data_IF_744958022895
#
_entry.id   IF_744958022895
#
_cell.length_a   1.000
_cell.length_b   1.000
_cell.length_c   1.000
_cell.angle_alpha   90.00
_cell.angle_beta   90.00
_cell.angle_gamma   90.00
#
_symmetry.space_group_name_H-M   'P 1'
#
loop_
_entity.id
_entity.type
_entity.pdbx_description
1 polymer ?
#
# COMPACT_ATOMS: atom_id res chain seq x y z
N UNK A 1 39.16 39.66 -54.72
CA UNK A 1 38.61 38.21 -54.39
C UNK A 1 37.15 39.23 -53.58
N UNK A 2 36.14 40.00 -53.54
CA UNK A 2 34.98 39.42 -54.04
C UNK A 2 34.45 38.33 -53.30
N UNK A 3 32.34 38.47 -52.79
CA UNK A 3 32.27 39.63 -52.60
C UNK A 3 30.50 38.81 -51.97
N UNK A 4 30.28 39.33 -50.84
CA UNK A 4 28.31 38.99 -50.61
C UNK A 4 27.96 37.59 -50.23
N UNK A 5 27.28 37.62 -49.14
CA UNK A 5 25.46 37.97 -48.87
C UNK A 5 24.53 37.43 -49.07
N UNK A 6 23.80 37.96 -47.68
CA UNK A 6 22.96 37.24 -47.47
C UNK A 6 21.87 36.47 -47.06
N UNK A 7 21.50 36.15 -45.45
CA UNK A 7 20.70 37.49 -45.21
C UNK A 7 19.11 37.36 -44.98
N UNK A 8 18.19 36.73 -44.49
CA UNK A 8 16.73 36.47 -44.25
C UNK A 8 16.61 36.54 -42.91
N UNK A 9 15.81 37.72 -42.41
CA UNK A 9 14.70 38.10 -41.42
C UNK A 9 13.35 38.55 -42.01
N UNK A 10 12.43 38.47 -40.80
CA UNK A 10 11.05 38.90 -41.29
C UNK A 10 10.56 37.80 -39.70
N UNK A 11 9.37 38.94 -39.31
CA UNK A 11 9.18 40.21 -38.90
C UNK A 11 8.60 40.48 -37.48
N UNK A 12 9.45 41.18 -36.65
CA UNK A 12 8.98 42.06 -35.66
C UNK A 12 7.87 43.06 -35.89
N UNK A 13 6.64 42.84 -35.40
CA UNK A 13 5.70 44.35 -35.27
C UNK A 13 5.64 44.30 -33.73
N UNK A 14 5.92 45.72 -32.94
CA UNK A 14 5.48 46.16 -31.83
C UNK A 14 3.68 46.65 -31.86
N UNK A 15 3.09 45.92 -31.21
CA UNK A 15 1.62 46.40 -31.09
C UNK A 15 1.82 47.51 -29.80
N UNK A 16 0.96 48.49 -30.14
CA UNK A 16 0.75 49.60 -29.05
C UNK A 16 -0.84 48.93 -28.31
N UNK A 17 -0.60 49.72 -26.77
CA UNK A 17 -1.83 49.20 -26.00
C UNK A 17 -2.84 49.90 -26.33
N UNK A 18 -3.93 48.45 -26.54
CA UNK A 18 -5.62 48.69 -26.46
C UNK A 18 -5.96 48.39 -25.16
N UNK A 19 -6.79 49.29 -25.45
CA UNK A 19 -8.06 49.27 -23.92
C UNK A 19 -8.45 48.63 -23.39
N UNK A 20 -9.03 48.66 -22.18
CA UNK A 20 -9.19 47.60 -21.18
C UNK A 20 -10.88 47.66 -21.35
N UNK A 21 -11.65 46.74 -21.64
CA UNK A 21 -12.90 46.45 -21.75
C UNK A 21 -13.11 45.55 -20.30
N UNK A 22 -15.08 45.98 -19.50
CA UNK A 22 -14.69 44.79 -18.41
C UNK A 22 -14.93 43.80 -18.82
N UNK A 23 -15.15 43.12 -17.64
CA UNK A 23 -14.71 41.37 -17.29
C UNK A 23 -16.18 41.03 -17.42
N UNK A 24 -16.14 39.89 -18.31
CA UNK A 24 -17.97 38.85 -18.22
C UNK A 24 -17.80 38.19 -17.23
N UNK A 25 -16.84 37.51 -16.30
CA UNK A 25 -17.11 36.32 -15.70
C UNK A 25 -17.74 36.48 -14.01
N UNK A 26 -18.74 37.57 -14.24
CA UNK A 26 -18.86 37.41 -13.39
C UNK A 26 -21.02 36.87 -12.87
N UNK A 27 -21.49 36.55 -14.29
CA UNK A 27 -22.49 35.68 -14.42
C UNK A 27 -22.96 34.30 -14.06
N UNK A 28 -21.23 33.54 -14.20
CA UNK A 28 -21.65 32.04 -14.15
C UNK A 28 -21.71 31.49 -12.71
N UNK A 29 -21.16 32.27 -11.75
CA UNK A 29 -21.15 31.92 -10.68
C UNK A 29 -21.92 32.01 -9.71
N UNK A 30 -23.19 33.05 -10.08
CA UNK A 30 -24.56 33.06 -9.55
C UNK A 30 -25.53 32.31 -9.64
N UNK A 31 -25.46 31.59 -11.02
CA UNK A 31 -26.60 30.23 -11.43
C UNK A 31 -26.03 28.79 -11.24
N UNK A 32 -24.78 28.60 -10.84
CA UNK A 32 -24.42 27.54 -9.91
C UNK A 32 -24.67 27.17 -8.44
N UNK A 33 -24.88 28.54 -7.74
CA UNK A 33 -24.89 28.16 -6.47
C UNK A 33 -26.63 28.17 -6.53
N UNK A 34 -27.46 28.98 -6.97
CA UNK A 34 -28.95 28.57 -6.95
C UNK A 34 -29.72 27.42 -6.85
N UNK A 35 -28.95 26.78 -7.91
CA UNK A 35 -29.37 24.87 -8.18
C UNK A 35 -29.04 24.43 -7.18
N UNK A 36 -27.64 24.29 -6.31
CA UNK A 36 -27.88 23.47 -5.56
C UNK A 36 -28.57 23.46 -4.03
N UNK A 37 -28.89 24.90 -3.79
CA UNK A 37 -29.63 25.24 -3.27
C UNK A 37 -31.42 25.31 -3.18
N UNK A 38 -31.67 24.92 -4.27
CA UNK A 38 -32.85 24.32 -5.14
C UNK A 38 -33.19 22.95 -4.42
N UNK A 39 -31.85 22.40 -5.02
CA UNK A 39 -31.60 20.43 -4.99
C UNK A 39 -32.14 20.42 -3.29
N UNK A 40 -31.08 21.37 -2.32
CA UNK A 40 -31.11 20.64 -1.02
C UNK A 40 -32.31 20.77 -0.33
N UNK A 41 -33.15 21.85 -0.70
CA UNK A 41 -34.52 22.38 -0.07
C UNK A 41 -35.28 21.39 -0.94
N UNK A 42 -35.64 20.69 -2.16
CA UNK A 42 -36.48 19.59 -2.59
C UNK A 42 -35.76 18.20 -1.77
N UNK A 43 -34.91 17.82 -1.40
CA UNK A 43 -34.50 16.76 -0.76
C UNK A 43 -34.67 16.96 0.63
N UNK A 44 -35.18 17.84 1.47
CA UNK A 44 -35.31 18.02 3.18
C UNK A 44 -36.49 18.50 2.69
N UNK A 45 -37.50 18.55 1.89
CA UNK A 45 -38.69 18.65 1.48
C UNK A 45 -39.25 17.27 1.64
N UNK A 46 -38.43 16.28 0.60
CA UNK A 46 -39.31 15.06 0.81
C UNK A 46 -38.43 14.29 1.61
N UNK A 47 -37.81 14.35 2.72
CA UNK A 47 -37.49 13.75 3.99
C UNK A 47 -38.27 14.07 4.62
N UNK A 48 -38.45 15.15 5.56
CA UNK A 48 -39.67 15.83 5.89
C UNK A 48 -41.14 15.05 5.89
N UNK A 49 -41.46 14.84 4.27
CA UNK A 49 -42.64 14.11 3.82
C UNK A 49 -43.05 13.33 3.89
N UNK A 50 -41.70 11.78 4.26
CA UNK A 50 -41.85 10.77 4.43
C UNK A 50 -42.03 10.11 5.57
N UNK A 51 -43.16 10.50 6.56
CA UNK A 51 -43.60 10.61 7.92
C UNK A 51 -43.94 9.17 7.35
N UNK A 52 -43.32 8.06 8.24
CA UNK A 52 -43.83 6.61 8.84
C UNK A 52 -43.12 6.12 10.01
N UNK A 53 -44.16 5.26 10.65
CA UNK A 53 -44.03 5.24 12.18
C UNK A 53 -43.09 4.05 12.65
N UNK A 54 -43.35 4.30 14.46
CA UNK A 54 -43.59 2.99 15.27
C UNK A 54 -44.01 2.16 14.92
N UNK A 55 -43.39 0.76 15.04
CA UNK A 55 -44.00 -0.19 15.72
C UNK A 55 -43.61 -1.68 14.81
N UNK A 56 -42.84 -2.51 15.52
CA UNK A 56 -42.88 -3.86 15.74
C UNK A 56 -42.06 -4.78 16.07
N UNK A 57 -41.97 -5.99 16.76
CA UNK A 57 -40.98 -6.61 17.43
C UNK A 57 -41.39 -8.21 16.42
N UNK A 58 -40.22 -8.42 15.69
CA UNK A 58 -39.84 -9.90 15.45
C UNK A 58 -38.43 -10.66 15.88
N UNK A 59 -38.53 -12.00 15.63
CA UNK A 59 -37.46 -12.81 16.68
C UNK A 59 -36.32 -13.14 15.86
N UNK A 60 -35.56 -13.61 16.93
CA UNK A 60 -34.73 -14.47 16.20
C UNK A 60 -33.10 -14.27 16.25
N UNK A 61 -32.31 -14.11 17.24
CA UNK A 61 -30.77 -14.00 17.17
C UNK A 61 -30.50 -15.60 17.67
N UNK A 62 -30.62 -15.87 16.30
CA UNK A 62 -30.01 -17.38 16.58
C UNK A 62 -28.96 -17.76 15.45
N UNK A 63 -27.46 -17.52 15.54
CA UNK A 63 -26.58 -18.25 15.05
C UNK A 63 -25.37 -17.88 14.95
N UNK A 64 -24.63 -17.33 16.01
CA UNK A 64 -23.60 -17.52 16.74
C UNK A 64 -22.34 -18.64 16.25
N UNK A 65 -22.76 -19.81 16.30
CA UNK A 65 -22.12 -20.61 16.16
C UNK A 65 -21.19 -21.02 14.46
N UNK A 66 -22.18 -20.15 13.51
CA UNK A 66 -21.11 -20.38 12.25
C UNK A 66 -20.09 -19.66 11.73
N UNK A 67 -19.78 -18.98 12.40
CA UNK A 67 -18.31 -18.14 12.18
C UNK A 67 -17.38 -18.45 12.70
N UNK A 68 -16.99 -19.55 13.70
CA UNK A 68 -15.50 -20.66 13.87
C UNK A 68 -15.46 -21.64 13.33
N UNK A 69 -16.27 -21.90 12.23
CA UNK A 69 -16.63 -23.03 11.46
C UNK A 69 -15.68 -22.78 10.03
N UNK A 70 -16.17 -21.41 10.07
CA UNK A 70 -15.64 -20.68 8.50
C UNK A 70 -14.18 -20.55 8.53
N UNK A 71 -14.05 -20.06 9.84
CA UNK A 71 -12.76 -19.55 10.12
C UNK A 71 -11.32 -21.16 10.66
N UNK A 72 -11.75 -21.69 11.08
CA UNK A 72 -11.00 -23.01 10.82
C UNK A 72 -10.68 -23.62 9.83
N UNK A 73 -11.68 -23.75 8.86
CA UNK A 73 -11.76 -24.02 7.90
C UNK A 73 -10.52 -23.63 6.81
N UNK A 74 -10.42 -22.95 6.63
CA UNK A 74 -9.73 -21.17 6.49
C UNK A 74 -8.07 -21.18 6.71
N UNK A 75 -8.35 -21.25 7.92
CA UNK A 75 -6.39 -21.90 8.25
C UNK A 75 -6.29 -23.17 7.98
N UNK A 76 -7.24 -24.40 7.96
CA UNK A 76 -6.63 -25.13 7.63
C UNK A 76 -6.56 -25.40 5.94
N UNK A 77 -6.99 -24.18 5.08
CA UNK A 77 -6.55 -24.36 3.79
C UNK A 77 -5.43 -23.31 3.56
N UNK A 78 -5.05 -22.48 4.36
CA UNK A 78 -3.77 -21.48 3.99
C UNK A 78 -2.64 -22.60 4.58
N UNK A 79 -2.76 -23.79 5.36
CA UNK A 79 -1.86 -24.46 5.93
C UNK A 79 -1.39 -24.97 4.83
N UNK A 80 -2.24 -26.10 4.42
CA UNK A 80 -2.63 -27.19 2.87
C UNK A 80 -1.72 -26.25 1.71
N UNK A 81 -1.91 -25.11 1.61
CA UNK A 81 -1.41 -24.02 0.51
C UNK A 81 0.35 -24.08 1.25
N UNK A 82 1.20 -23.46 2.27
CA UNK A 82 2.23 -23.54 2.61
C UNK A 82 2.85 -24.78 2.32
N UNK A 83 1.99 -25.76 2.69
CA UNK A 83 3.04 -27.58 2.17
C UNK A 83 3.16 -27.45 1.04
N UNK A 84 2.21 -27.10 -0.10
CA UNK A 84 2.66 -26.91 -1.42
C UNK A 84 3.36 -26.00 -1.83
N UNK A 85 3.63 -25.05 -1.39
CA UNK A 85 5.19 -24.20 -1.78
C UNK A 85 6.28 -24.55 -1.36
N UNK A 86 6.58 -25.81 -0.26
CA UNK A 86 7.30 -25.70 0.57
C UNK A 86 7.98 -26.97 -0.10
N UNK A 87 6.51 -27.80 -0.81
CA UNK A 87 6.71 -29.14 -2.02
C UNK A 87 7.79 -29.27 -3.48
N UNK A 88 7.97 -27.30 -3.55
CA UNK A 88 8.52 -27.62 -4.90
C UNK A 88 9.79 -27.73 -4.67
N UNK A 89 10.73 -28.75 -5.54
CA UNK A 89 12.36 -28.87 -5.24
C UNK A 89 12.66 -27.76 -6.20
N UNK A 90 13.84 -27.34 -5.00
CA UNK A 90 14.79 -26.24 -6.07
C UNK A 90 16.14 -26.54 -4.98
N UNK A 91 17.14 -26.54 -5.73
CA UNK A 91 18.61 -26.19 -5.04
C UNK A 91 18.81 -25.15 -4.30
N UNK A 92 19.16 -24.81 -3.07
CA UNK A 92 19.59 -23.68 -2.51
C UNK A 92 19.30 -24.16 -0.22
N UNK A 93 19.74 -23.30 0.57
CA UNK A 93 19.32 -24.07 1.43
C UNK A 93 17.93 -22.54 1.69
N UNK A 94 16.44 -23.03 1.97
CA UNK A 94 15.78 -22.37 1.13
C UNK A 94 15.91 -20.85 2.00
N UNK A 95 15.57 -20.03 1.31
CA UNK A 95 15.34 -18.85 1.38
C UNK A 95 14.27 -18.19 2.50
N UNK A 96 14.21 -17.47 3.32
CA UNK A 96 13.14 -16.91 4.13
C UNK A 96 11.58 -17.09 2.88
N UNK A 97 10.50 -17.29 3.37
CA UNK A 97 9.75 -17.32 2.84
C UNK A 97 9.13 -15.94 2.63
N UNK A 98 9.22 -14.66 3.52
CA UNK A 98 8.76 -14.03 4.08
C UNK A 98 9.75 -12.66 4.84
N UNK A 99 10.19 -11.55 4.24
CA UNK A 99 10.86 -10.74 4.85
C UNK A 99 9.69 -9.39 5.30
N UNK A 100 9.51 -8.94 6.09
CA UNK A 100 9.05 -7.70 6.48
C UNK A 100 9.76 -6.83 6.88
N UNK A 101 9.66 -5.87 6.04
CA UNK A 101 10.90 -4.43 5.91
C UNK A 101 9.96 -3.33 6.96
N UNK A 102 10.28 -2.56 7.83
CA UNK A 102 9.74 -1.79 8.75
C UNK A 102 11.03 -0.82 8.65
N UNK A 103 10.77 1.07 8.40
CA UNK A 103 11.54 1.63 8.47
C UNK A 103 11.34 2.52 9.74
N UNK A 104 11.72 2.98 10.70
CA UNK A 104 11.66 3.96 11.52
C UNK A 104 12.24 5.40 12.06
N UNK A 105 11.50 6.10 12.40
CA UNK A 105 12.16 7.38 12.63
C UNK A 105 11.91 7.72 13.90
N UNK A 106 12.74 8.36 14.82
CA UNK A 106 11.94 9.00 16.18
C UNK A 106 11.08 10.42 15.34
N UNK A 107 9.70 10.46 16.54
CA UNK A 107 9.11 10.89 16.29
C UNK A 107 9.00 12.51 17.15
N UNK A 108 8.26 13.52 16.47
CA UNK A 108 8.78 15.07 17.21
C UNK A 108 7.81 15.23 18.30
N UNK A 109 7.03 14.09 18.53
CA UNK A 109 5.79 14.35 20.23
C UNK A 109 6.83 12.90 20.93
N UNK A 110 7.00 13.72 22.08
CA UNK A 110 7.54 12.68 23.43
C UNK A 110 6.66 11.64 23.25
N UNK A 111 7.00 10.59 24.05
CA UNK A 111 6.27 9.53 24.39
C UNK A 111 5.27 8.89 23.03
N UNK A 112 5.66 8.90 21.70
CA UNK A 112 4.87 8.45 21.01
C UNK A 112 5.44 6.74 20.64
N UNK A 113 4.06 6.25 20.73
CA UNK A 113 4.87 5.02 20.84
C UNK A 113 4.52 3.99 19.65
N UNK A 114 4.60 4.39 18.70
CA UNK A 114 4.13 3.50 17.12
C UNK A 114 5.11 2.73 17.04
N UNK A 115 6.13 2.78 17.07
CA UNK A 115 7.00 1.14 16.77
C UNK A 115 6.52 0.18 17.97
N UNK A 116 6.82 0.50 18.81
CA UNK A 116 5.84 -0.45 19.88
C UNK A 116 4.83 -1.15 19.78
N UNK A 117 3.58 -0.92 19.05
CA UNK A 117 2.58 -1.08 19.03
C UNK A 117 2.49 -1.99 17.32
N UNK A 118 3.42 -1.42 16.85
CA UNK A 118 3.45 -2.37 15.26
C UNK A 118 4.44 -3.28 15.30
N UNK A 119 5.35 -3.66 16.21
CA UNK A 119 5.82 -4.94 16.76
C UNK A 119 5.36 -5.94 17.47
N UNK A 120 4.47 -5.06 18.61
CA UNK A 120 3.52 -6.06 19.32
C UNK A 120 2.26 -6.73 18.74
N UNK A 121 1.65 -5.51 18.13
CA UNK A 121 1.11 -6.60 17.46
C UNK A 121 1.18 -7.40 16.28
N UNK A 122 2.20 -7.60 15.38
CA UNK A 122 2.76 -8.24 14.37
C UNK A 122 3.98 -9.11 14.94
N UNK A 123 3.94 -9.41 16.40
CA UNK A 123 4.69 -10.32 16.98
C UNK A 123 3.51 -11.35 17.19
N UNK A 124 2.92 -10.63 17.79
CA UNK A 124 1.39 -11.64 18.10
C UNK A 124 0.73 -12.66 17.02
N UNK A 125 1.09 -12.19 16.24
CA UNK A 125 0.81 -12.87 14.63
C UNK A 125 2.03 -13.96 14.46
N UNK A 126 3.19 -14.13 14.66
CA UNK A 126 4.11 -14.90 15.16
C UNK A 126 4.24 -16.38 16.00
N UNK A 127 4.57 -17.58 15.46
CA UNK A 127 4.41 -18.31 16.77
C UNK A 127 5.55 -18.32 17.24
N UNK A 128 5.63 -18.95 18.25
CA UNK A 128 6.45 -19.29 19.30
C UNK A 128 7.43 -21.04 19.38
N UNK A 129 6.51 -21.74 19.10
CA UNK A 129 6.55 -23.26 18.93
C UNK A 129 7.49 -23.23 17.77
N UNK A 130 8.62 -24.23 17.83
CA UNK A 130 9.67 -24.51 16.58
C UNK A 130 8.59 -25.39 15.48
N UNK A 131 7.87 -26.21 15.69
CA UNK A 131 6.89 -26.98 15.22
C UNK A 131 6.17 -26.50 14.41
N UNK A 132 5.63 -25.13 14.61
CA UNK A 132 5.05 -24.18 13.32
C UNK A 132 5.73 -24.32 12.38
N UNK A 133 4.86 -23.79 10.64
CA UNK A 133 5.37 -24.12 9.76
C UNK A 133 5.59 -22.77 9.37
N UNK A 134 5.48 -21.72 10.30
CA UNK A 134 5.97 -20.15 9.65
C UNK A 134 7.30 -20.13 10.69
N UNK A 135 7.27 -21.18 11.51
CA UNK A 135 8.65 -20.96 12.30
C UNK A 135 10.00 -21.04 11.18
N UNK A 136 10.65 -19.86 11.51
CA UNK A 136 11.78 -19.40 10.74
C UNK A 136 11.69 -18.99 9.24
N UNK A 137 10.41 -19.03 8.98
CA UNK A 137 9.94 -18.63 7.75
C UNK A 137 9.55 -17.01 6.81
N UNK A 138 9.27 -16.71 8.40
CA UNK A 138 9.12 -14.83 8.47
C UNK A 138 10.50 -13.92 9.03
N UNK A 139 10.64 -13.28 8.79
CA UNK A 139 11.82 -11.82 9.27
C UNK A 139 10.95 -10.95 9.48
N UNK A 140 11.24 -10.01 10.65
CA UNK A 140 11.22 -8.96 10.65
C UNK A 140 12.54 -7.64 10.59
N UNK A 141 12.38 -7.12 9.49
CA UNK A 141 13.36 -5.98 9.74
C UNK A 141 13.30 -4.68 9.71
N UNK A 142 13.36 -3.90 11.14
CA UNK A 142 13.72 -2.99 11.72
C UNK A 142 14.36 -2.27 11.21
N UNK A 143 14.62 -1.06 10.68
CA UNK A 143 15.54 -0.19 10.11
C UNK A 143 15.42 0.69 10.80
N UNK A 144 16.16 1.68 11.78
CA UNK A 144 16.68 3.10 12.09
C UNK A 144 17.14 3.55 11.21
N UNK A 145 16.37 4.56 10.73
CA UNK A 145 16.40 5.84 9.61
C UNK A 145 16.98 7.09 10.55
N UNK A 146 17.44 7.29 12.06
CA UNK A 146 17.54 8.12 12.75
C UNK A 146 19.12 8.36 12.03
N UNK A 147 20.03 8.39 11.04
CA UNK A 147 20.89 8.42 10.73
C UNK A 147 21.58 9.86 11.60
N UNK A 148 22.89 9.91 12.75
CA UNK A 148 23.40 10.63 13.46
C UNK A 148 22.32 10.64 14.46
N UNK A 149 21.19 10.73 14.69
CA UNK A 149 20.46 11.30 15.59
C UNK A 149 19.96 9.95 16.99
N UNK A 150 20.10 10.08 17.66
CA UNK A 150 19.33 9.19 18.82
C UNK A 150 17.73 8.89 18.61
N UNK A 151 17.04 7.95 18.71
CA UNK A 151 15.75 7.22 18.61
C UNK A 151 15.89 6.64 19.95
N UNK A 152 14.89 7.08 20.66
CA UNK A 152 14.97 6.02 21.98
C UNK A 152 13.91 5.02 22.30
N UNK A 153 12.67 4.94 21.46
CA UNK A 153 11.95 3.80 20.88
C UNK A 153 12.49 2.67 20.71
N UNK A 154 13.55 3.22 19.58
CA UNK A 154 14.22 1.86 18.78
C UNK A 154 14.81 1.16 19.90
N UNK A 155 15.57 1.69 20.50
CA UNK A 155 16.89 1.37 21.18
C UNK A 155 16.15 0.70 22.52
N UNK A 156 15.20 1.33 22.72
CA UNK A 156 13.97 0.57 24.37
C UNK A 156 13.51 -0.37 24.12
N UNK A 157 12.97 -0.79 22.23
CA UNK A 157 12.51 -1.82 21.99
C UNK A 157 13.68 -2.98 21.57
N UNK A 158 14.65 -2.69 21.24
CA UNK A 158 15.94 -3.71 21.01
C UNK A 158 16.31 -4.15 21.92
N UNK A 159 16.65 -3.24 22.88
CA UNK A 159 17.07 -3.33 24.49
C UNK A 159 15.80 -4.76 25.03
N UNK A 160 14.25 -4.63 25.01
CA UNK A 160 13.82 -5.29 25.54
C UNK A 160 13.33 -6.42 24.86
N UNK A 161 13.82 -6.38 23.96
CA UNK A 161 13.65 -7.72 22.88
C UNK A 161 14.83 -8.83 23.10
N UNK A 162 16.00 -8.23 23.91
CA UNK A 162 17.16 -8.67 24.22
C UNK A 162 16.66 -9.17 25.60
N UNK A 163 15.95 -8.59 26.04
CA UNK A 163 15.83 -8.82 27.68
C UNK A 163 14.61 -9.60 28.72
N UNK A 164 14.00 -9.26 27.83
CA UNK A 164 12.35 -9.84 28.12
C UNK A 164 11.87 -11.08 27.77
N UNK A 165 12.17 -11.97 29.14
CA UNK A 165 11.91 -13.36 29.28
C UNK A 165 10.57 -14.13 28.34
N UNK A 166 9.59 -12.81 28.40
CA UNK A 166 8.16 -13.26 28.17
C UNK A 166 8.26 -13.50 26.68
N UNK A 167 6.30 -13.45 26.00
CA UNK A 167 6.16 -13.85 24.75
C UNK A 167 6.89 -13.11 23.48
N UNK A 168 6.72 -11.32 24.22
CA UNK A 168 7.61 -10.78 23.02
C UNK A 168 9.12 -11.04 23.09
N UNK A 169 9.33 -10.90 24.02
CA UNK A 169 11.10 -10.82 23.56
C UNK A 169 11.68 -12.51 23.21
N UNK A 170 11.08 -13.49 23.54
CA UNK A 170 10.87 -15.18 22.97
C UNK A 170 10.98 -14.41 21.31
N UNK A 171 10.04 -14.43 20.96
CA UNK A 171 9.45 -13.68 19.66
C UNK A 171 10.62 -13.26 18.46
N UNK A 172 10.73 -11.54 19.53
CA UNK A 172 11.12 -11.08 19.18
C UNK A 172 13.01 -11.42 18.89
N UNK A 173 13.45 -12.27 19.57
CA UNK A 173 15.15 -12.97 19.17
C UNK A 173 14.50 -13.56 18.49
N UNK A 174 13.80 -14.30 17.81
CA UNK A 174 13.54 -15.45 16.94
C UNK A 174 13.39 -14.80 15.34
N UNK A 175 12.44 -13.27 15.36
CA UNK A 175 11.81 -13.40 14.41
C UNK A 175 12.51 -11.57 13.59
N UNK A 176 13.06 -11.44 14.97
CA UNK A 176 13.23 -9.63 14.31
C UNK A 176 14.48 -9.35 14.62
N UNK A 177 15.54 -8.76 13.07
CA UNK A 177 16.58 -8.19 12.76
C UNK A 177 16.45 -6.24 12.89
N UNK A 178 17.54 -6.15 13.90
CA UNK A 178 17.54 -4.78 14.17
C UNK A 178 18.96 -4.49 13.21
N UNK A 179 18.27 -3.42 12.72
CA UNK A 179 19.61 -2.53 11.87
C UNK A 179 19.40 -0.89 11.62
N UNK A 180 20.80 -0.43 12.17
CA UNK A 180 20.60 1.09 11.90
C UNK A 180 21.32 1.43 10.36
N UNK A 181 20.44 2.39 10.16
CA UNK A 181 20.71 2.54 8.22
C UNK A 181 22.02 3.20 8.21
N UNK A 182 23.29 2.81 7.34
CA UNK A 182 24.48 3.04 7.50
C UNK A 182 24.75 4.45 6.55
N UNK A 183 23.44 5.06 6.13
CA UNK A 183 23.33 6.16 5.48
C UNK A 183 24.43 6.28 4.00
N UNK A 184 24.40 4.88 3.74
CA UNK A 184 24.97 4.91 2.19
C UNK A 184 24.12 5.95 0.94
N UNK A 185 22.81 5.18 0.72
CA UNK A 185 22.04 5.95 -0.40
C UNK A 185 21.93 8.00 0.40
N UNK A 186 22.38 8.53 -0.43
CA UNK A 186 22.20 10.00 -0.25
C UNK A 186 21.38 10.88 -1.81
N UNK A 187 20.80 11.79 -0.89
CA UNK A 187 19.99 12.24 -2.06
C UNK A 187 20.76 12.87 -3.05
N UNK A 188 20.72 12.45 -4.53
CA UNK A 188 21.61 13.05 -5.52
C UNK A 188 20.80 14.29 -6.03
N UNK A 189 20.30 14.99 -5.53
CA UNK A 189 19.74 16.20 -5.59
C UNK A 189 19.73 16.97 -4.56
N UNK A 190 21.19 17.32 -3.70
CA UNK A 190 20.72 17.45 -2.36
C UNK A 190 20.35 19.78 -2.23
N UNK A 191 20.69 19.79 -3.49
CA UNK A 191 20.89 21.10 -3.84
C UNK A 191 19.66 21.52 -4.16
N UNK A 192 18.39 21.09 -4.69
CA UNK A 192 17.33 21.44 -5.12
C UNK A 192 16.28 21.84 -4.35
N UNK A 193 15.84 23.22 -4.58
CA UNK A 193 14.94 23.67 -3.48
C UNK A 193 14.05 23.15 -3.49
N UNK A 194 13.44 23.14 -1.70
CA UNK A 194 12.56 23.17 -1.62
C UNK A 194 11.26 23.27 -2.47
N UNK A 195 10.03 22.84 -3.04
CA UNK A 195 8.78 23.10 -3.21
C UNK A 195 7.94 24.18 -2.37
N UNK A 196 6.88 24.54 -3.24
CA UNK A 196 5.56 25.18 -2.15
C UNK A 196 4.85 23.80 -1.94
N UNK A 197 4.83 23.48 -0.69
CA UNK A 197 3.88 22.28 -0.62
C UNK A 197 2.35 22.78 -1.13
N UNK A 198 2.02 24.05 -1.04
CA UNK A 198 0.61 24.60 -1.14
C UNK A 198 0.49 24.48 -2.55
N UNK A 199 1.45 25.23 -3.58
CA UNK A 199 1.46 24.98 -4.91
C UNK A 199 2.37 24.40 -5.71
N UNK A 200 2.23 22.93 -5.27
CA UNK A 200 2.83 21.72 -6.17
C UNK A 200 2.30 21.43 -7.52
N UNK A 201 1.75 21.89 -7.85
CA UNK A 201 1.14 20.71 -9.52
C UNK A 201 1.72 19.90 -10.09
N UNK A 202 3.27 19.97 -9.92
CA UNK A 202 3.58 18.44 -10.37
C UNK A 202 4.36 17.26 -9.39
N UNK A 203 3.90 17.65 -7.65
CA UNK A 203 4.25 16.91 -6.77
C UNK A 203 5.44 15.98 -6.88
N UNK A 204 6.73 17.47 -6.99
CA UNK A 204 8.24 17.69 -6.72
C UNK A 204 8.18 17.60 -5.41
N UNK A 205 9.13 16.93 -5.00
CA UNK A 205 9.16 16.18 -3.78
C UNK A 205 10.31 17.24 -2.82
N UNK A 206 10.04 17.62 -1.42
CA UNK A 206 11.69 18.44 -0.84
C UNK A 206 12.34 17.25 -0.41
N UNK A 207 13.11 17.80 -0.34
CA UNK A 207 14.67 17.33 0.69
C UNK A 207 13.91 16.70 1.81
N UNK A 208 12.87 16.47 2.41
CA UNK A 208 12.69 14.99 3.48
C UNK A 208 11.94 14.25 2.97
N UNK A 209 11.45 14.24 2.29
CA UNK A 209 10.49 13.30 0.95
C UNK A 209 11.49 12.73 0.25
N UNK A 210 12.94 12.99 -0.43
CA UNK A 210 13.84 12.58 -1.25
C UNK A 210 14.59 11.65 -0.22
N UNK A 211 14.79 12.39 1.07
CA UNK A 211 15.61 11.24 2.29
C UNK A 211 15.04 10.27 2.69
N UNK A 212 13.48 10.48 2.70
CA UNK A 212 12.96 9.35 3.03
C UNK A 212 12.55 7.95 1.96
N UNK A 213 12.55 8.38 0.49
CA UNK A 213 12.93 7.29 -0.19
C UNK A 213 14.39 7.35 -0.65
N UNK A 214 15.65 7.85 0.09
CA UNK A 214 16.96 7.25 0.15
C UNK A 214 16.70 5.98 1.28
N UNK A 215 16.19 6.60 2.12
CA UNK A 215 16.17 5.67 3.14
C UNK A 215 15.29 3.98 2.99
N UNK A 216 14.24 4.26 1.97
CA UNK A 216 13.77 3.16 1.97
C UNK A 216 14.38 2.40 0.89
N UNK A 217 15.49 3.34 0.42
CA UNK A 217 15.99 2.37 -0.56
C UNK A 217 17.15 1.42 -0.07
N UNK A 218 17.37 2.06 1.08
CA UNK A 218 18.41 1.42 1.80
C UNK A 218 17.93 -0.09 2.05
N UNK A 219 16.69 0.56 3.26
CA UNK A 219 16.02 -1.15 3.39
C UNK A 219 15.63 -1.41 2.24
N UNK A 220 15.04 -1.36 1.51
CA UNK A 220 14.65 -2.36 0.20
C UNK A 220 16.06 -3.50 -0.48
N UNK A 221 17.29 -2.76 -0.34
CA UNK A 221 18.34 -3.09 -0.79
C UNK A 221 19.21 -4.31 0.45
N UNK A 222 18.71 -3.79 1.20
CA UNK A 222 19.12 -4.42 2.63
C UNK A 222 18.37 -6.28 2.62
N UNK A 223 16.73 -5.71 2.55
CA UNK A 223 15.63 -6.74 2.40
C UNK A 223 15.74 -7.78 1.74
N UNK A 224 16.02 -7.26 0.43
CA UNK A 224 16.06 -8.36 -0.70
C UNK A 224 16.53 -9.88 -0.77
N UNK A 225 17.63 -9.53 -0.39
CA UNK A 225 17.82 -10.81 -0.60
C UNK A 225 17.49 -11.89 0.35
N UNK A 226 16.91 -11.40 1.50
CA UNK A 226 16.69 -12.67 2.67
C UNK A 226 15.90 -13.39 2.38
N UNK A 227 15.03 -13.39 2.06
CA UNK A 227 13.92 -14.04 1.47
C UNK A 227 13.22 -13.93 0.08
N UNK A 228 12.38 -15.33 0.00
CA UNK A 228 11.50 -15.08 -1.58
C UNK A 228 10.57 -14.00 -1.54
N UNK A 229 10.22 -13.70 -0.92
CA UNK A 229 9.01 -12.24 -0.79
C UNK A 229 9.06 -11.25 0.31
N UNK A 230 9.30 -10.03 0.30
CA UNK A 230 8.79 -8.77 0.95
C UNK A 230 7.72 -8.24 1.17
N UNK A 231 7.75 -7.58 2.02
CA UNK A 231 6.33 -6.74 2.54
C UNK A 231 6.83 -5.64 2.96
N UNK A 232 6.86 -4.70 2.38
CA UNK A 232 6.78 -3.22 3.38
C UNK A 232 5.48 -2.76 4.17
N UNK A 233 5.72 -2.34 5.18
CA UNK A 233 5.55 -1.92 6.46
C UNK A 233 5.93 -0.97 7.03
N UNK A 234 5.11 0.43 7.35
CA UNK A 234 5.76 1.19 8.00
C UNK A 234 5.43 1.40 9.78
N UNK A 235 6.07 1.86 10.12
CA UNK A 235 6.65 1.97 12.06
C UNK A 235 5.14 2.44 12.77
N UNK A 236 4.28 2.77 11.95
CA UNK A 236 2.74 3.18 12.41
C UNK A 236 1.46 2.76 12.10
N UNK A 237 1.63 1.50 11.68
CA UNK A 237 0.38 0.59 11.80
C UNK A 237 0.42 -0.42 12.56
N UNK A 238 -0.93 -1.04 12.83
CA UNK A 238 -0.64 -2.55 13.79
C UNK A 238 -1.05 -3.38 12.45
N UNK A 239 -0.58 -4.81 12.76
CA UNK A 239 -1.38 -5.83 11.80
C UNK A 239 -3.22 -6.26 12.63
N UNK A 240 -3.63 -6.28 11.58
CA UNK A 240 -4.87 -7.07 12.24
C UNK A 240 -5.24 -8.68 12.60
N UNK A 241 -5.62 -8.50 13.83
CA UNK A 241 -5.66 -9.97 14.29
C UNK A 241 -5.64 -11.03 12.81
N UNK A 242 -4.79 -12.31 12.60
CA UNK A 242 -5.01 -13.23 11.45
C UNK A 242 -4.80 -12.39 10.26
N UNK A 243 -4.15 -11.58 10.41
CA UNK A 243 -3.80 -10.51 9.09
C UNK A 243 -2.63 -11.85 8.24
N UNK A 244 -1.25 -12.85 9.32
CA UNK A 244 -0.07 -13.03 8.46
C UNK A 244 -1.26 -14.38 7.60
N UNK A 245 -2.12 -15.05 8.25
CA UNK A 245 -2.63 -16.11 7.56
C UNK A 245 -3.38 -15.85 6.38
N UNK A 246 -4.28 -14.35 6.62
CA UNK A 246 -4.90 -13.68 5.36
C UNK A 246 -4.23 -13.60 4.19
N UNK A 247 -2.93 -12.77 4.61
CA UNK A 247 -1.62 -12.55 3.77
C UNK A 247 -1.61 -13.66 2.80
N UNK A 248 -1.18 -14.84 3.88
CA UNK A 248 -0.73 -16.49 3.51
C UNK A 248 -1.45 -16.76 2.06
N UNK A 249 -2.69 -16.79 2.76
CA UNK A 249 -4.20 -17.73 1.62
C UNK A 249 -3.75 -16.84 0.00
N UNK A 250 -4.02 -15.16 0.50
CA UNK A 250 -3.81 -14.24 -0.84
C UNK A 250 -2.59 -14.29 -1.68
N UNK A 251 -1.46 -14.85 -1.01
CA UNK A 251 -0.32 -15.04 -1.72
C UNK A 251 -0.28 -16.10 -2.33
N UNK A 252 -1.16 -17.12 -1.47
CA UNK A 252 -1.44 -19.10 -2.61
C UNK A 252 -2.30 -18.64 -3.37
N UNK A 253 -3.21 -18.09 -3.14
CA UNK A 253 -4.33 -17.80 -4.37
C UNK A 253 -3.85 -17.43 -5.68
N UNK A 254 -2.70 -16.21 -5.33
CA UNK A 254 -2.34 -15.54 -6.39
C UNK A 254 -1.48 -16.23 -7.14
N UNK A 255 0.11 -16.72 -6.23
CA UNK A 255 0.55 -18.10 -6.84
C UNK A 255 -0.36 -19.34 -7.74
N UNK A 256 -1.34 -19.25 -7.23
CA UNK A 256 -2.19 -20.42 -7.79
C UNK A 256 -3.05 -20.02 -9.27
N UNK A 257 -3.32 -18.83 -8.99
CA UNK A 257 -4.22 -17.67 -10.19
C UNK A 257 -3.20 -17.47 -11.27
N UNK A 258 -2.11 -16.90 -10.77
CA UNK A 258 -1.10 -16.88 -12.15
C UNK A 258 -0.24 -17.91 -13.00
N UNK A 259 -0.39 -17.12 -14.28
CA UNK A 259 0.46 -17.83 -15.35
C UNK A 259 1.53 -18.23 -15.12
N UNK A 260 2.65 -19.11 -15.70
CA UNK A 260 3.77 -19.49 -15.72
C UNK A 260 4.75 -18.30 -15.07
N UNK A 261 4.29 -17.18 -15.39
CA UNK A 261 5.35 -16.01 -15.18
C UNK A 261 5.09 -14.93 -13.55
N UNK A 262 4.19 -15.50 -12.52
CA UNK A 262 3.58 -15.09 -11.67
C UNK A 262 2.69 -13.82 -11.80
N UNK A 263 3.08 -13.23 -10.63
CA UNK A 263 2.38 -11.43 -10.29
C UNK A 263 3.88 -10.64 -10.20
N UNK A 264 3.13 -8.90 -10.65
CA UNK A 264 3.88 -8.09 -9.77
C UNK A 264 4.37 -7.97 -8.39
N UNK A 265 3.45 -7.69 -8.01
CA UNK A 265 2.83 -7.67 -6.70
C UNK A 265 1.60 -7.91 -6.28
N UNK A 266 1.31 -7.76 -4.88
CA UNK A 266 0.10 -8.20 -4.29
C UNK A 266 -0.04 -6.74 -2.84
N UNK A 267 -1.28 -6.06 -3.29
CA UNK A 267 -1.65 -5.78 -2.20
C UNK A 267 -2.72 -5.63 -1.32
N UNK A 268 -2.31 -5.42 0.35
CA UNK A 268 -3.37 -6.18 1.41
C UNK A 268 -3.26 -4.86 1.88
N UNK A 269 -3.01 -3.32 1.95
CA UNK A 269 -3.41 -2.34 2.57
C UNK A 269 -2.98 -1.26 1.84
N UNK A 270 -3.09 0.19 2.33
CA UNK A 270 -2.88 0.71 1.37
C UNK A 270 -1.72 2.02 1.78
N UNK A 271 -1.81 3.06 0.91
CA UNK A 271 0.09 3.86 0.64
C UNK A 271 0.68 2.83 0.70
N UNK A 272 2.45 2.39 0.50
CA UNK A 272 2.96 1.77 0.44
C UNK A 272 2.62 0.52 1.28
N UNK A 273 2.27 0.62 3.04
CA UNK A 273 1.92 -0.03 3.18
C UNK A 273 0.95 -1.48 2.73
N UNK A 274 1.65 -2.79 3.54
CA UNK A 274 1.21 -3.80 2.68
C UNK A 274 0.57 -4.05 1.22
N UNK A 275 1.86 -3.75 0.45
CA UNK A 275 2.51 -4.05 -0.61
C UNK A 275 3.36 -5.27 -0.57
N UNK A 276 3.40 -6.73 -1.13
CA UNK A 276 4.50 -7.64 -1.81
C UNK A 276 4.76 -8.04 -2.95
N UNK A 277 6.25 -7.93 -2.42
CA UNK A 277 6.79 -8.00 -3.97
C UNK A 277 7.67 -9.60 -4.06
N UNK A 278 8.06 -9.63 -5.26
CA UNK A 278 9.13 -11.14 -5.19
C UNK A 278 10.31 -10.42 -4.74
N UNK A 279 11.30 -11.23 -4.12
CA UNK A 279 13.00 -10.66 -4.22
C UNK A 279 13.21 -9.95 -5.31
N UNK A 280 13.47 -10.44 -6.59
CA UNK A 280 13.55 -9.92 -7.87
C UNK A 280 13.22 -8.91 -7.70
N UNK A 281 11.86 -8.40 -7.68
CA UNK A 281 11.29 -7.41 -8.12
C UNK A 281 12.07 -5.90 -7.34
N UNK A 282 12.19 -6.53 -5.93
CA UNK A 282 12.32 -4.85 -4.80
C UNK A 282 13.65 -4.75 -5.35
N UNK A 283 14.49 -5.38 -5.96
CA UNK A 283 16.13 -4.34 -6.37
C UNK A 283 15.69 -3.59 -7.59
N UNK A 284 14.57 -4.29 -8.37
CA UNK A 284 14.44 -3.03 -9.36
C UNK A 284 13.84 -2.42 -9.42
N UNK A 285 12.68 -2.31 -8.41
CA UNK A 285 11.95 -0.89 -7.64
C UNK A 285 12.57 -0.01 -6.61
N UNK A 286 14.23 -0.56 -6.22
CA UNK A 286 14.64 0.42 -5.50
C UNK A 286 16.03 1.30 -6.59
N UNK A 287 16.13 0.60 -7.82
CA UNK A 287 17.17 1.29 -8.51
C UNK A 287 15.84 2.22 -9.15
N UNK A 288 14.34 1.58 -9.51
CA UNK A 288 13.38 2.65 -9.85
C UNK A 288 13.37 4.15 -9.20
N UNK A 289 13.21 4.26 -7.73
CA UNK A 289 13.22 5.09 -6.90
C UNK A 289 13.88 5.87 -6.81
N UNK A 290 15.67 5.68 -6.93
CA UNK A 290 17.20 6.05 -6.85
C UNK A 290 17.20 6.78 -8.46
N UNK A 291 16.32 6.20 -9.62
CA UNK A 291 16.53 7.25 -10.43
C UNK A 291 15.79 8.05 -10.86
N UNK A 292 14.56 8.22 -9.59
CA UNK A 292 13.74 9.10 -9.76
C UNK A 292 13.06 9.76 -8.69
N UNK A 293 14.36 9.51 -7.69
CA UNK A 293 13.88 10.13 -6.64
C UNK A 293 13.71 12.08 -6.01
N UNK A 294 14.20 12.74 -6.82
CA UNK A 294 14.07 13.94 -7.24
C UNK A 294 12.79 14.47 -7.70
N UNK A 295 12.32 13.27 -8.79
CA UNK A 295 11.11 13.44 -9.49
C UNK A 295 9.66 13.41 -8.97
N UNK A 296 9.70 12.59 -8.08
CA UNK A 296 7.78 12.15 -7.16
C UNK A 296 8.54 11.82 -6.29
N UNK A 297 7.54 11.55 -4.99
CA UNK A 297 7.16 11.14 -4.01
C UNK A 297 7.19 9.41 -4.02
N UNK A 298 7.58 8.83 -3.18
CA UNK A 298 7.64 7.14 -3.40
C UNK A 298 6.75 6.42 -3.21
N UNK A 299 5.27 7.11 -3.09
CA UNK A 299 4.29 6.14 -3.11
C UNK A 299 4.06 6.73 -5.07
N UNK A 300 4.05 7.79 -5.39
CA UNK A 300 4.20 7.85 -6.95
C UNK A 300 4.75 7.61 -7.93
N UNK A 301 6.06 7.10 -7.29
CA UNK A 301 6.97 6.39 -8.06
C UNK A 301 6.65 5.08 -8.10
N UNK A 302 5.90 4.20 -6.74
CA UNK A 302 5.25 2.73 -6.84
C UNK A 302 4.24 2.91 -7.65
N UNK A 303 3.17 3.84 -7.82
CA UNK A 303 2.65 3.95 -8.46
C UNK A 303 2.56 4.03 -9.98
N UNK A 304 3.38 4.35 -10.63
CA UNK A 304 3.71 4.66 -12.01
C UNK A 304 5.10 3.12 -12.24
N UNK A 305 5.62 2.90 -11.42
CA UNK A 305 6.35 1.42 -11.70
C UNK A 305 5.47 0.47 -11.70
N UNK A 306 4.51 0.09 -10.84
CA UNK A 306 3.87 -0.99 -10.94
C UNK A 306 2.67 -0.86 -11.91
N UNK A 307 2.55 0.19 -12.25
CA UNK A 307 1.27 0.54 -13.75
C UNK A 307 2.26 0.08 -14.86
N UNK A 308 3.39 0.15 -14.83
CA UNK A 308 4.33 0.13 -16.23
C UNK A 308 4.20 -1.21 -16.14
N UNK A 309 4.65 -2.02 -15.24
CA UNK A 309 5.01 -3.26 -15.12
C UNK A 309 3.77 -4.13 -14.94
N UNK A 310 2.30 -3.62 -14.97
CA UNK A 310 1.43 -4.46 -14.54
C UNK A 310 0.68 -4.67 -16.13
N UNK A 311 0.02 -5.92 -16.17
CA UNK A 311 -1.13 -6.28 -17.04
C UNK A 311 -2.36 -5.32 -17.16
N UNK A 312 -2.69 -4.10 -18.10
CA UNK A 312 -3.83 -3.79 -18.05
C UNK A 312 -5.31 -4.85 -17.62
N UNK A 313 -5.99 -4.66 -16.33
CA UNK A 313 -7.16 -5.83 -16.16
C UNK A 313 -8.08 -5.55 -17.12
N UNK A 314 -8.28 -5.91 -18.19
CA UNK A 314 -9.25 -6.32 -18.87
C UNK A 314 -9.96 -5.14 -19.58
N UNK A 315 -9.57 -3.68 -19.67
CA UNK A 315 -10.20 -2.61 -19.98
C UNK A 315 -9.99 -2.67 -21.28
N UNK A 316 -10.46 -3.09 -22.10
CA UNK A 316 -10.01 -3.05 -23.73
C UNK A 316 -10.60 -1.26 -24.17
N UNK A 317 -10.00 -0.63 -23.73
CA UNK A 317 -10.24 0.80 -24.53
C UNK A 317 -9.74 1.45 -23.22
N UNK A 318 -9.34 1.91 -22.09
CA UNK A 318 -8.48 3.00 -21.88
C UNK A 318 -7.61 2.91 -22.42
N UNK A 319 -7.09 4.14 -23.56
CA UNK A 319 -6.52 4.28 -24.85
C UNK A 319 -4.91 4.64 -24.19
N UNK A 320 -3.71 3.82 -24.25
CA UNK A 320 -2.51 3.76 -24.18
C UNK A 320 -2.03 5.54 -24.09
N UNK A 321 -2.20 6.11 -23.20
CA UNK A 321 -1.69 7.40 -22.76
C UNK A 321 -0.17 6.83 -22.53
N UNK A 322 0.49 7.45 -23.70
CA UNK A 322 1.84 7.38 -23.77
C UNK A 322 2.64 7.52 -22.52
N UNK A 323 3.09 6.32 -21.94
CA UNK A 323 3.70 6.14 -20.74
C UNK A 323 5.00 6.18 -21.80
N UNK A 324 6.22 7.12 -21.18
CA UNK A 324 7.61 7.29 -21.98
C UNK A 324 8.06 6.02 -22.09
N UNK A 325 8.84 5.57 -23.72
CA UNK A 325 8.68 4.71 -24.31
C UNK A 325 9.61 3.70 -23.37
N UNK A 326 8.81 2.87 -22.27
CA UNK A 326 9.64 1.92 -20.82
C UNK A 326 9.49 0.90 -21.30
N UNK A 327 10.36 -0.36 -20.42
CA UNK A 327 11.12 -1.14 -21.07
C UNK A 327 9.80 -2.58 -21.58
N UNK A 328 10.26 -3.31 -22.40
CA UNK A 328 9.76 -4.77 -23.00
C UNK A 328 9.62 -5.84 -22.20
N UNK A 329 9.45 -5.90 -20.46
CA UNK A 329 9.55 -7.13 -20.25
C UNK A 329 8.04 -6.98 -19.75
N UNK A 330 7.85 -8.58 -19.47
CA UNK A 330 7.00 -9.35 -19.46
C UNK A 330 5.85 -8.99 -18.41
N UNK A 331 5.16 -7.93 -18.75
CA UNK A 331 3.71 -7.61 -17.89
C UNK A 331 2.91 -8.89 -17.27
N UNK A 332 2.63 -8.12 -15.60
CA UNK A 332 2.56 -10.10 -14.95
C UNK A 332 0.89 -8.94 -14.44
N UNK A 333 -0.14 -9.59 -13.88
CA UNK A 333 -1.39 -9.15 -12.99
C UNK A 333 -0.37 -8.41 -11.62
N UNK A 334 -1.06 -6.75 -11.37
CA UNK A 334 -0.80 -6.12 -10.29
C UNK A 334 -2.45 -6.63 -9.52
N UNK A 335 -1.81 -7.54 -8.08
CA UNK A 335 -3.19 -8.59 -7.56
C UNK A 335 -3.38 -7.17 -6.19
N UNK A 336 -4.72 -7.66 -6.16
CA UNK A 336 -5.17 -6.61 -5.18
C UNK A 336 -6.35 -7.81 -4.23
N UNK A 337 -5.81 -7.69 -3.15
CA UNK A 337 -7.03 -8.43 -1.96
C UNK A 337 -8.02 -7.68 -1.60
N UNK A 338 -9.08 -8.10 -1.30
CA UNK A 338 -9.98 -7.42 -1.11
C UNK A 338 -10.72 -6.22 0.39
N UNK A 339 -9.72 -7.09 1.20
CA UNK A 339 -9.60 -6.53 2.59
C UNK A 339 -8.60 -6.06 2.76
N UNK A 340 -8.65 -5.21 4.25
CA UNK A 340 -7.72 -4.66 4.86
C UNK A 340 -6.86 -4.98 6.04
N UNK A 341 -5.67 -5.37 5.77
CA UNK A 341 -4.85 -6.12 6.86
C UNK A 341 -4.14 -5.28 7.92
N UNK A 342 -4.39 -3.98 7.47
CA UNK A 342 -3.54 -3.38 8.61
C UNK A 342 -3.88 -1.77 8.71
N UNK A 343 -4.44 -1.39 10.17
CA UNK A 343 -4.72 -0.32 10.85
C UNK A 343 -3.40 1.11 10.62
N UNK A 344 -3.89 1.93 10.66
CA UNK A 344 -2.55 3.03 10.90
C UNK A 344 -3.39 3.66 12.33
N UNK A 345 -2.01 3.65 12.72
CA UNK A 345 -2.08 4.28 14.27
C UNK A 345 -1.76 5.36 14.39
N UNK A 346 -1.66 6.77 12.63
CA UNK A 346 -1.12 7.70 12.91
C UNK A 346 -2.14 9.06 12.56
N UNK A 347 -2.13 9.23 14.15
CA UNK A 347 -3.17 10.93 13.74
C UNK A 347 -1.68 11.97 13.71
N UNK A 348 -0.70 11.93 14.15
CA UNK A 348 0.70 12.74 14.00
C UNK A 348 1.57 11.95 12.79
N UNK A 349 1.29 13.06 11.54
CA UNK A 349 2.40 13.07 10.25
C UNK A 349 3.77 13.59 10.96
N UNK A 350 4.56 12.80 10.32
CA UNK A 350 5.90 13.85 9.95
C UNK A 350 6.24 15.03 9.52
N UNK A 351 5.21 15.37 9.20
CA UNK A 351 4.75 16.57 8.47
C UNK A 351 3.97 17.61 9.14
N UNK A 352 4.45 18.64 8.90
CA UNK A 352 3.85 19.90 9.88
C UNK A 352 2.38 20.23 9.27
N UNK A 353 2.07 20.26 7.96
CA UNK A 353 0.59 20.58 7.69
C UNK A 353 0.09 19.64 7.00
N UNK A 354 -1.13 19.06 7.40
CA UNK A 354 -2.27 18.51 7.26
C UNK A 354 -3.67 18.67 6.63
N UNK A 355 -3.78 18.58 5.75
CA UNK A 355 -5.56 19.03 5.63
C UNK A 355 -6.31 17.83 6.16
N UNK A 356 -7.61 17.63 6.59
CA UNK A 356 -8.62 16.87 6.99
C UNK A 356 -8.69 15.74 5.83
N UNK A 357 -8.94 14.57 6.55
CA UNK A 357 -9.18 13.53 5.46
C UNK A 357 -10.07 12.70 5.99
N UNK A 358 -10.87 11.74 4.85
CA UNK A 358 -11.61 10.72 5.66
C UNK A 358 -10.58 9.94 6.09
N UNK A 359 -11.81 8.99 6.86
CA UNK A 359 -11.00 7.95 7.82
C UNK A 359 -10.20 7.03 7.57
N UNK A 360 -9.42 6.49 7.73
CA UNK A 360 -8.57 5.40 7.21
C UNK A 360 -9.39 3.62 7.21
N UNK A 361 -9.03 3.16 6.28
CA UNK A 361 -9.87 1.68 5.89
C UNK A 361 -9.60 0.90 7.76
N UNK A 362 -10.29 0.59 8.06
CA UNK A 362 -10.27 0.00 9.53
C UNK A 362 -9.47 -1.79 9.42
N UNK A 363 -9.73 -2.26 10.27
CA UNK A 363 -9.31 -3.66 10.13
C UNK A 363 -10.39 -4.75 9.29
N UNK A 364 -9.94 -5.48 7.97
CA UNK A 364 -10.88 -6.12 7.35
C UNK A 364 -11.81 -5.21 6.74
N UNK A 365 -12.00 -3.72 6.38
CA UNK A 365 -12.51 -3.26 5.76
C UNK A 365 -12.28 -3.50 4.03
N UNK A 366 -13.53 -3.15 3.59
CA UNK A 366 -13.51 -3.40 1.90
C UNK A 366 -12.50 -2.50 0.93
N UNK A 367 -10.86 -2.98 0.55
CA UNK A 367 -10.18 -2.24 0.21
C UNK A 367 -10.45 -1.50 -1.16
N UNK A 368 -11.90 -1.93 -1.97
CA UNK A 368 -12.33 -1.33 -3.06
C UNK A 368 -13.06 -0.12 -2.41
N UNK A 369 -13.27 0.42 -1.50
CA UNK A 369 -13.27 1.96 -1.27
C UNK A 369 -12.43 3.04 -0.41
N UNK A 370 -11.29 2.33 -0.51
CA UNK A 370 -9.78 2.63 -0.08
C UNK A 370 -9.34 4.32 -0.69
N UNK A 371 -9.86 5.41 -0.06
CA UNK A 371 -10.04 6.83 -0.63
C UNK A 371 -8.50 7.53 -0.97
N UNK A 372 -7.76 6.71 -0.24
CA UNK A 372 -6.23 7.13 -0.69
C UNK A 372 -5.31 6.09 -1.52
N UNK A 373 -6.00 5.35 -2.15
CA UNK A 373 -5.26 4.66 -3.45
C UNK A 373 -6.28 4.86 -4.73
N UNK A 374 -5.31 5.12 -5.74
CA UNK A 374 -5.50 5.31 -7.31
C UNK A 374 -6.58 4.32 -7.33
N UNK A 375 -7.21 3.93 -8.65
CA UNK A 375 -8.73 3.66 -8.73
C UNK A 375 -7.85 1.85 -9.49
N UNK A 376 -7.08 1.83 -9.62
CA UNK A 376 -6.23 0.92 -10.31
C UNK A 376 -5.69 0.07 -9.22
N UNK A 377 -5.25 0.35 -7.77
CA UNK A 377 -4.66 0.44 -6.88
C UNK A 377 -5.75 -0.41 -5.67
N UNK A 378 -7.46 -0.16 -6.25
CA UNK A 378 -8.61 -1.17 -5.45
C UNK A 378 -8.84 -2.00 -5.49
N UNK A 379 -9.31 -2.42 -5.16
CA UNK A 379 -10.18 -3.96 -5.21
C UNK A 379 -11.02 -4.03 -6.03
N UNK A 380 -11.42 -4.85 -7.48
CA UNK A 380 -12.61 -4.91 -8.63
C UNK A 380 -14.09 -6.07 -7.87
N UNK A 381 -14.56 -4.39 -7.41
CA UNK A 381 -15.70 -4.88 -6.51
C UNK A 381 -16.65 -6.31 -7.71
N UNK A 382 -16.16 -5.95 -9.37
CA UNK A 382 -17.02 -7.27 -9.74
C UNK A 382 -16.34 -8.57 -9.80
N UNK A 383 -15.22 -8.72 -8.92
CA UNK A 383 -14.40 -9.72 -8.76
C UNK A 383 -15.15 -10.85 -7.66
N UNK A 384 -15.67 -9.90 -6.58
CA UNK A 384 -16.09 -10.05 -5.20
C UNK A 384 -17.38 -11.99 -5.47
N UNK A 385 -17.61 -12.37 -6.99
CA UNK A 385 -18.49 -13.05 -7.13
C UNK A 385 -17.56 -14.74 -7.97
N UNK A 386 -16.58 -14.31 -7.73
CA UNK A 386 -15.33 -15.11 -8.31
C UNK A 386 -13.96 -15.28 -6.84
N UNK A 387 -13.53 -14.33 -6.84
CA UNK A 387 -12.46 -14.36 -6.03
C UNK A 387 -12.40 -13.17 -4.88
N UNK A 388 -11.63 -13.17 -3.80
CA UNK A 388 -11.32 -12.21 -3.02
C UNK A 388 -10.25 -11.30 -3.37
N UNK A 389 -9.23 -11.95 -4.44
CA UNK A 389 -8.60 -11.21 -5.12
C UNK A 389 -8.54 -10.16 -6.48
N UNK A 390 -8.32 -9.11 -7.15
CA UNK A 390 -8.60 -8.75 -8.22
C UNK A 390 -7.44 -8.71 -8.56
N UNK A 391 -6.85 -8.95 -10.19
CA UNK A 391 -8.20 -8.85 -11.07
C UNK A 391 -8.18 -10.72 -10.60
N UNK A 392 -9.99 -10.95 -11.18
CA UNK A 392 -10.35 -12.29 -10.74
C UNK A 392 -9.89 -12.95 -12.69
N UNK A 393 -9.50 -14.09 -12.30
CA UNK A 393 -9.61 -15.02 -13.22
C UNK A 393 -10.39 -15.39 -13.47
N UNK A 394 -11.17 -15.18 -14.96
CA UNK A 394 -12.78 -15.22 -15.17
C UNK A 394 -12.56 -17.15 -15.72
N UNK A 395 -13.67 -17.33 -14.86
CA UNK A 395 -13.56 -19.03 -14.63
C UNK A 395 -13.63 -19.86 -15.71
N UNK A 396 -12.81 -20.81 -16.07
CA UNK A 396 -12.64 -21.99 -17.27
C UNK A 396 -11.35 -22.23 -17.43
N UNK A 397 -10.92 -23.97 -16.95
CA UNK A 397 -9.83 -24.13 -16.41
C UNK A 397 -9.17 -24.53 -15.43
N UNK A 398 -9.36 -25.16 -14.39
CA UNK A 398 -9.08 -26.23 -12.98
C UNK A 398 -9.97 -25.81 -11.64
N UNK A 399 -10.87 -24.36 -11.76
CA UNK A 399 -11.20 -24.12 -10.69
C UNK A 399 -12.69 -25.13 -9.95
N UNK A 400 -12.88 -25.80 -10.57
CA UNK A 400 -13.54 -27.21 -9.79
C UNK A 400 -12.90 -27.60 -8.81
N UNK A 401 -11.40 -27.33 -8.50
CA UNK A 401 -11.09 -28.31 -7.29
C UNK A 401 -11.08 -27.05 -6.03
N UNK A 402 -10.92 -25.57 -6.28
CA UNK A 402 -11.31 -23.88 -5.78
C UNK A 402 -12.43 -24.06 -5.70
N UNK A 403 -13.82 -24.45 -5.60
CA UNK A 403 -15.15 -23.63 -5.42
C UNK A 403 -15.18 -24.06 -4.07
N UNK A 404 -14.24 -25.55 -3.22
CA UNK A 404 -15.08 -26.18 -1.99
C UNK A 404 -14.87 -25.05 -0.68
N UNK A 405 -13.62 -24.01 -0.98
CA UNK A 405 -13.30 -23.04 0.31
C UNK A 405 -14.44 -22.15 0.33
N UNK A 406 -14.95 -22.24 1.56
CA UNK A 406 -16.30 -21.26 1.81
C UNK A 406 -15.65 -19.89 1.27
N UNK A 407 -16.72 -18.84 1.46
CA UNK A 407 -17.39 -17.70 1.26
C UNK A 407 -17.05 -17.24 3.07
N UNK A 408 -16.55 -16.42 2.99
CA UNK A 408 -16.11 -15.95 4.25
C UNK A 408 -16.59 -14.44 4.70
N UNK A 409 -17.36 -14.72 6.05
CA UNK A 409 -18.21 -13.56 6.75
C UNK A 409 -17.02 -12.97 7.58
N UNK A 410 -16.57 -11.62 7.37
CA UNK A 410 -15.73 -10.94 8.39
C UNK A 410 -16.55 -10.17 9.12
N UNK A 411 -17.29 -10.35 9.00
CA UNK A 411 -17.80 -9.01 10.01
C UNK A 411 -17.37 -8.77 11.54
N UNK A 412 -17.92 -10.46 11.94
CA UNK A 412 -17.78 -10.80 12.89
C UNK A 412 -16.06 -10.51 13.70
N UNK A 413 -15.22 -10.31 12.93
CA UNK A 413 -13.99 -10.11 13.26
C UNK A 413 -13.62 -8.98 13.81
N UNK A 414 -14.41 -7.80 12.88
CA UNK A 414 -13.98 -6.36 13.18
C UNK A 414 -14.66 -5.88 15.01
N UNK A 415 -15.51 -6.85 15.71
CA UNK A 415 -16.29 -6.71 16.84
C UNK A 415 -15.10 -7.37 17.98
N UNK A 416 -14.19 -7.40 17.81
CA UNK A 416 -13.18 -7.90 18.62
C UNK A 416 -11.74 -7.10 18.63
#
# INVERSE_FOLDING_TARGET
>A
MTRHGHGWGANYRPRLPGRAGPSGEAWSLRLSVGLNVLLLFIVLTAYMRSGAPHGEAGPGIADHASTGASLEARVLAAEGALQRLQQRPGPAPARRWLTIGIPTVPRARPNTTYLTRTLESLLEELPLDGGDLWADQVQVLVMNNAVGARHEEFEALRARAARDPGAFGRRARRYVRWLDNPGTVRDPAPDLPDPDDLNNPTDRPGRQVRKQTCDLIALLREAAPQSRYYLFMEDDFEVCPLALRALQHAMATADAGAATRGWVALRVSYGLNGVVLRSGDVLELADYFWEHVARLPPDLLWAEWVRARSRPAGVAGLRRERLPAEPRGDLRPYVIYQHNLMRHLGEISSFAVRPDRPAWPGCFEPMAKAWSLATFERYDRRCLRYSDLSPCTRRGQGATQARAAARIDWRAASEA
#
